data_IF_442030905464
#
_entry.id   IF_442030905464
#
_cell.length_a   1.000
_cell.length_b   1.000
_cell.length_c   1.000
_cell.angle_alpha   90.00
_cell.angle_beta   90.00
_cell.angle_gamma   90.00
#
_symmetry.space_group_name_H-M   'P 1'
#
loop_
_entity.id
_entity.type
_entity.pdbx_description
1 polymer ?
#
# COMPACT_ATOMS: atom_id res chain seq x y z
N UNK A 1 -3.27 -4.45 -8.48
CA UNK A 1 -2.97 -4.05 -7.05
C UNK A 1 -4.07 -3.27 -6.44
N UNK A 2 -4.88 -2.55 -7.26
CA UNK A 2 -6.17 -1.76 -7.38
C UNK A 2 -7.23 -2.86 -7.02
N UNK A 3 -8.29 -2.20 -5.79
CA UNK A 3 -9.96 -2.61 -6.12
C UNK A 3 -10.77 -1.45 -6.09
N UNK A 4 -11.30 -1.64 -6.86
CA UNK A 4 -12.67 -0.36 -7.68
C UNK A 4 -14.24 -1.24 -6.92
N UNK A 5 -15.14 0.20 -6.49
CA UNK A 5 -16.27 -0.63 -6.70
C UNK A 5 -16.55 -0.78 -7.74
N UNK A 6 -17.49 -1.79 -7.40
CA UNK A 6 -18.01 -2.27 -8.91
C UNK A 6 -19.49 -1.07 -9.49
N UNK A 7 -20.10 -0.67 -8.84
CA UNK A 7 -20.88 0.27 -9.07
C UNK A 7 -20.87 1.70 -9.23
N UNK A 8 -20.00 2.13 -9.11
CA UNK A 8 -19.86 3.76 -8.88
C UNK A 8 -18.78 4.29 -10.45
N UNK A 9 -18.65 3.40 -11.25
CA UNK A 9 -17.24 3.86 -12.51
C UNK A 9 -17.19 5.30 -12.78
N UNK A 10 -18.21 6.12 -13.05
CA UNK A 10 -18.49 7.30 -13.44
C UNK A 10 -18.26 8.58 -12.59
N UNK A 11 -18.74 8.22 -11.15
CA UNK A 11 -18.66 9.35 -9.88
C UNK A 11 -17.30 9.09 -9.36
N UNK A 12 -16.63 10.68 -8.96
CA UNK A 12 -15.62 10.67 -8.42
C UNK A 12 -15.65 9.86 -7.00
N UNK A 13 -14.80 8.81 -6.74
CA UNK A 13 -15.07 7.65 -5.53
C UNK A 13 -13.46 8.47 -5.12
N UNK A 14 -13.57 8.53 -3.54
CA UNK A 14 -12.08 8.77 -2.11
C UNK A 14 -11.09 7.24 -2.93
N UNK A 15 -10.31 7.51 -3.14
CA UNK A 15 -9.07 6.41 -2.81
C UNK A 15 -8.05 6.33 -1.73
N UNK A 16 -8.01 4.85 -1.11
CA UNK A 16 -7.13 4.50 0.16
C UNK A 16 -5.91 3.71 -0.43
N UNK A 17 -4.51 4.93 0.09
CA UNK A 17 -3.34 4.23 -0.30
C UNK A 17 -3.04 2.86 0.75
N UNK A 18 -2.62 1.49 0.43
CA UNK A 18 -2.38 1.14 1.57
C UNK A 18 -0.72 0.77 1.51
N UNK A 19 -0.29 0.79 2.35
CA UNK A 19 1.65 0.36 2.57
C UNK A 19 1.38 -0.74 3.66
N UNK A 20 3.05 -1.59 2.93
CA UNK A 20 2.83 -3.02 4.41
C UNK A 20 4.12 -2.41 5.27
N UNK A 21 4.18 -3.14 6.06
CA UNK A 21 4.88 -3.13 7.43
C UNK A 21 6.42 -3.02 7.18
N UNK A 22 7.21 -3.00 8.26
CA UNK A 22 8.43 -3.89 8.16
C UNK A 22 9.09 -4.54 7.36
N UNK A 23 9.84 -5.25 6.68
CA UNK A 23 10.19 -6.46 6.04
C UNK A 23 8.91 -6.75 5.23
N UNK A 24 7.99 -5.93 5.29
CA UNK A 24 6.38 -7.08 5.21
C UNK A 24 6.20 -6.91 3.33
N UNK A 25 5.10 -7.21 2.90
CA UNK A 25 4.60 -6.79 1.64
C UNK A 25 3.48 -6.77 1.44
N UNK A 26 2.97 -6.24 0.18
CA UNK A 26 1.61 -5.79 0.31
C UNK A 26 0.36 -6.54 0.11
N UNK A 27 0.56 -7.53 0.16
CA UNK A 27 -0.59 -8.90 0.93
C UNK A 27 -0.41 -8.48 2.48
N UNK A 28 0.67 -7.89 3.15
CA UNK A 28 0.85 -8.64 4.61
C UNK A 28 0.41 -10.22 5.15
N UNK A 29 0.67 -10.46 6.57
CA UNK A 29 0.85 -11.45 6.75
C UNK A 29 -0.96 -11.88 6.97
N UNK A 30 -1.29 -12.87 6.72
CA UNK A 30 -2.65 -13.28 6.16
C UNK A 30 -3.32 -12.46 5.66
N UNK A 31 -2.87 -11.96 4.64
CA UNK A 31 -3.51 -11.33 3.43
C UNK A 31 -3.89 -10.18 4.12
N UNK A 32 -3.74 -9.48 5.08
CA UNK A 32 -4.84 -8.27 6.14
C UNK A 32 -4.81 -7.50 4.81
N UNK A 33 -3.99 -6.85 4.27
CA UNK A 33 -4.19 -5.77 3.52
C UNK A 33 -4.99 -6.19 2.20
N UNK A 34 -4.81 -7.16 2.04
CA UNK A 34 -5.85 -7.80 0.61
C UNK A 34 -7.60 -7.53 1.11
N UNK A 35 -8.05 -7.98 2.63
CA UNK A 35 -8.75 -7.94 3.41
C UNK A 35 -9.67 -6.98 3.50
N UNK A 36 -8.75 -5.86 3.71
CA UNK A 36 -8.95 -4.19 4.02
C UNK A 36 -9.21 -3.76 2.66
N UNK A 37 -8.84 -4.12 1.44
CA UNK A 37 -9.09 -3.47 0.32
C UNK A 37 -10.18 -3.95 -0.29
N UNK A 38 -10.92 -5.05 0.26
CA UNK A 38 -12.30 -5.73 -0.14
C UNK A 38 -13.31 -4.98 0.64
N UNK A 39 -12.81 -4.66 1.81
CA UNK A 39 -13.47 -3.91 2.86
C UNK A 39 -13.51 -2.61 2.30
N UNK A 40 -12.89 -1.81 1.68
CA UNK A 40 -12.76 -0.30 1.61
C UNK A 40 -13.87 -0.77 0.25
N UNK A 41 -13.54 -1.43 -0.96
CA UNK A 41 -14.45 -1.35 -2.03
C UNK A 41 -15.92 -1.68 -1.89
N UNK A 42 -16.49 -2.63 -0.52
CA UNK A 42 -17.56 -2.96 -0.47
C UNK A 42 -17.99 -1.53 0.09
N UNK A 43 -17.44 -0.49 0.45
CA UNK A 43 -17.81 0.89 1.24
C UNK A 43 -17.92 1.96 -0.21
N UNK A 44 -17.57 1.72 -0.58
CA UNK A 44 -17.37 2.25 -2.22
C UNK A 44 -16.13 3.18 -2.20
N UNK A 45 -14.93 2.81 -1.83
CA UNK A 45 -13.47 3.54 -1.60
C UNK A 45 -12.93 2.79 -2.50
N UNK A 46 -12.20 3.26 -3.66
CA UNK A 46 -10.95 2.80 -4.67
C UNK A 46 -9.33 2.55 -3.49
N UNK A 47 -9.33 1.54 -3.50
CA UNK A 47 -7.65 1.08 -2.89
C UNK A 47 -6.59 0.73 -3.79
N UNK A 48 -5.34 0.97 -3.26
CA UNK A 48 -4.33 0.57 -4.43
C UNK A 48 -3.27 0.26 -3.06
N UNK A 49 -2.37 -0.85 -2.90
CA UNK A 49 -2.06 -1.54 -2.38
C UNK A 49 -0.72 -1.41 -2.72
N UNK A 50 0.97 -1.02 -2.76
CA UNK A 50 1.90 -1.28 -2.96
C UNK A 50 3.28 -1.60 -2.20
N UNK A 51 4.12 -2.39 -3.08
CA UNK A 51 5.64 -2.59 -2.28
C UNK A 51 6.21 -1.61 -2.24
N UNK A 52 7.17 -1.68 -1.04
CA UNK A 52 8.04 -0.83 -1.30
C UNK A 52 9.31 -1.50 -2.10
N UNK A 53 10.49 -0.41 -2.49
CA UNK A 53 11.68 -1.14 -3.17
C UNK A 53 12.26 -2.03 -2.27
N UNK A 54 12.49 -2.73 -2.74
CA UNK A 54 13.16 -4.68 -2.70
C UNK A 54 12.24 -5.14 -1.88
N UNK A 55 11.40 -4.93 -1.81
CA UNK A 55 10.11 -5.45 -0.75
C UNK A 55 9.06 -6.30 -2.08
N UNK A 56 8.95 -7.28 -1.91
CA UNK A 56 7.29 -8.17 -2.25
C UNK A 56 7.97 -8.45 -3.63
N UNK A 57 7.05 -7.59 -4.85
CA UNK A 57 7.14 -7.82 -6.07
C UNK A 57 8.39 -6.43 -6.77
N UNK A 58 8.44 -6.22 -5.93
CA UNK A 58 9.20 -4.26 -6.35
C UNK A 58 10.55 -4.80 -6.74
N UNK A 59 11.25 -4.09 -7.43
CA UNK A 59 12.71 -4.00 -7.98
C UNK A 59 13.55 -3.45 -6.63
N UNK A 60 15.11 -3.98 -6.99
CA UNK A 60 15.68 -3.21 -5.97
C UNK A 60 16.03 -4.18 -4.80
N UNK A 61 17.25 -4.02 -3.96
CA UNK A 61 17.54 -4.90 -2.86
C UNK A 61 16.52 -3.84 -1.66
N UNK A 62 16.36 -4.78 -0.83
CA UNK A 62 15.85 -4.41 0.66
C UNK A 62 16.83 -3.75 1.00
N UNK A 63 17.00 -2.53 1.62
CA UNK A 63 18.03 -1.78 2.35
C UNK A 63 17.48 -1.62 3.30
N UNK A 64 18.13 -2.51 4.65
CA UNK A 64 17.17 -2.10 5.91
C UNK A 64 18.28 -1.12 6.51
N UNK A 65 17.65 0.58 6.18
CA UNK A 65 18.00 1.84 7.14
C UNK A 65 17.29 1.43 8.45
N UNK A 66 18.96 1.93 9.57
CA UNK A 66 18.51 2.15 10.86
C UNK A 66 17.44 3.50 11.15
N UNK A 67 16.56 3.54 12.51
CA UNK A 67 15.95 4.56 12.17
C UNK A 67 16.63 6.02 12.15
N UNK A 68 17.73 5.84 12.27
CA UNK A 68 18.48 7.29 11.97
C UNK A 68 18.66 7.90 10.47
N UNK A 69 18.17 7.16 9.46
CA UNK A 69 18.11 7.15 7.92
C UNK A 69 17.20 7.31 7.81
N UNK A 70 15.83 6.98 7.84
CA UNK A 70 14.65 7.27 7.58
C UNK A 70 14.32 9.03 7.50
N UNK A 71 14.67 9.88 8.84
CA UNK A 71 14.58 10.90 9.08
C UNK A 71 15.39 12.21 8.28
N UNK A 72 16.43 11.14 7.58
CA UNK A 72 17.21 12.36 6.87
C UNK A 72 17.06 12.59 5.63
N UNK A 73 15.49 11.34 4.91
CA UNK A 73 14.83 11.71 3.71
C UNK A 73 13.52 12.49 3.52
N UNK A 74 13.24 12.66 4.68
CA UNK A 74 11.59 13.37 5.40
C UNK A 74 12.42 15.24 5.30
N UNK A 75 13.71 15.32 4.87
CA UNK A 75 14.34 16.98 4.95
C UNK A 75 14.45 17.48 4.04
N UNK A 76 14.80 16.43 2.92
CA UNK A 76 14.53 16.74 1.59
C UNK A 76 13.91 17.12 0.08
N UNK A 77 12.86 17.53 0.78
CA UNK A 77 11.16 17.44 0.43
C UNK A 77 10.84 19.04 0.11
#
# INVERSE_FOLDING_TARGET
MEHFPTDMSDEEIPAVILFHGFTGTKLEPHRLLLKISHALEKLGFASFRFDFLGSGESDGALVLYTRREILRLGAAV
#
